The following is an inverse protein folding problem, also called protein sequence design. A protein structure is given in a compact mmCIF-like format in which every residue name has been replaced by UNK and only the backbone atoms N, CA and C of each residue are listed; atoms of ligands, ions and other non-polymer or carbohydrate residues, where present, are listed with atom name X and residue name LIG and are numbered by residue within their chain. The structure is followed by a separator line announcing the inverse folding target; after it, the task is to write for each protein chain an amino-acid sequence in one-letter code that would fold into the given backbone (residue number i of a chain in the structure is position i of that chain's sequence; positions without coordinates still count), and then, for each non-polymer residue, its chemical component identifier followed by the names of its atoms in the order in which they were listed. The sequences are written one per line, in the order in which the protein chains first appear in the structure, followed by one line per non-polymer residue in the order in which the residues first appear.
data_IF_382097172318
#
_entry.id   IF_382097172318
#
_cell.length_a   1.000
_cell.length_b   1.000
_cell.length_c   1.000
_cell.angle_alpha   90.00
_cell.angle_beta   90.00
_cell.angle_gamma   90.00
#
_symmetry.space_group_name_H-M   'P 1'
#
loop_
_entity.id
_entity.type
_entity.pdbx_description
1 polymer ?
#
# COMPACT_ATOMS: atom_id res chain seq x y z
N UNK A 1 -8.74 -9.71 37.32
CA UNK A 1 -9.40 -8.33 37.53
C UNK A 1 -9.62 -7.47 36.64
N UNK A 2 -10.42 -6.21 36.78
CA UNK A 2 -10.19 -5.07 36.08
C UNK A 2 -8.66 -4.63 35.67
N UNK A 3 -8.46 -4.33 34.79
CA UNK A 3 -6.78 -3.10 34.99
C UNK A 3 -7.66 -1.83 35.28
N UNK A 4 -7.39 -1.31 36.08
CA UNK A 4 -8.35 0.01 35.85
C UNK A 4 -7.33 0.99 35.50
N UNK A 5 -6.48 1.27 35.43
CA UNK A 5 -4.99 1.72 34.11
C UNK A 5 -4.20 1.24 33.24
N UNK A 6 -3.75 1.76 32.20
CA UNK A 6 -2.84 1.10 31.07
C UNK A 6 -2.40 1.59 30.89
N UNK A 7 -0.42 1.71 30.67
CA UNK A 7 0.18 2.76 30.32
C UNK A 7 0.76 2.32 29.09
N UNK A 8 0.79 3.25 27.71
CA UNK A 8 1.07 3.21 26.54
C UNK A 8 1.76 3.69 26.32
N UNK A 9 3.10 3.51 25.63
CA UNK A 9 4.51 4.05 25.40
C UNK A 9 4.59 4.22 24.23
N UNK A 10 4.58 4.85 23.14
CA UNK A 10 5.85 5.19 22.13
C UNK A 10 6.40 6.28 21.94
N UNK A 11 6.64 6.52 20.39
CA UNK A 11 7.19 7.84 19.88
C UNK A 11 6.48 8.77 20.12
N UNK A 12 7.75 9.64 20.45
CA UNK A 12 6.89 11.09 20.45
C UNK A 12 6.45 12.00 18.74
N UNK A 13 6.96 11.26 18.11
CA UNK A 13 6.05 11.61 16.70
C UNK A 13 4.77 11.28 16.09
N UNK A 14 4.07 12.43 15.70
CA UNK A 14 2.51 12.45 15.34
C UNK A 14 1.79 10.98 14.66
N UNK A 15 2.79 10.47 13.95
CA UNK A 15 2.17 9.18 13.31
C UNK A 15 1.73 8.04 14.40
N UNK A 16 3.35 7.96 15.48
CA UNK A 16 3.15 6.61 16.74
C UNK A 16 2.80 7.56 17.57
N UNK A 17 2.22 8.88 18.11
CA UNK A 17 1.01 9.27 18.67
C UNK A 17 -0.35 8.52 18.60
N UNK A 18 -0.61 9.14 17.20
CA UNK A 18 -1.62 8.31 16.15
C UNK A 18 -2.38 6.80 16.78
N UNK A 19 -1.02 6.06 16.20
CA UNK A 19 -0.87 4.46 16.35
C UNK A 19 -0.96 4.37 17.83
N UNK A 20 -1.08 5.12 18.64
CA UNK A 20 -0.88 4.48 20.06
C UNK A 20 -2.41 5.27 20.79
N UNK A 21 -2.98 6.56 20.13
CA UNK A 21 -4.56 6.89 20.45
C UNK A 21 -5.14 5.81 19.88
N UNK A 22 -5.35 5.18 18.81
CA UNK A 22 -5.82 4.04 18.06
C UNK A 22 -6.25 3.10 18.72
N UNK A 23 -5.32 2.68 19.41
CA UNK A 23 -4.60 1.52 20.59
C UNK A 23 -5.88 1.82 22.02
N UNK A 24 -5.53 2.88 22.04
CA UNK A 24 -6.29 3.21 23.30
C UNK A 24 -7.97 3.26 22.96
N UNK A 25 -8.23 4.34 22.43
CA UNK A 25 -9.83 3.87 21.57
C UNK A 25 -10.12 2.52 21.43
N UNK A 26 -9.66 1.81 21.28
CA UNK A 26 -9.95 0.07 20.88
C UNK A 26 -9.74 -0.56 22.09
N UNK A 27 -9.06 -0.37 23.25
CA UNK A 27 -9.30 -0.74 24.58
C UNK A 27 -10.07 -0.35 25.21
N UNK A 28 -10.78 1.18 24.87
CA UNK A 28 -11.48 1.69 25.94
C UNK A 28 -12.70 1.46 25.20
N UNK A 29 -13.04 0.90 24.05
CA UNK A 29 -13.67 0.45 23.31
C UNK A 29 -14.75 -1.18 23.59
N UNK A 30 -13.52 -1.76 24.61
CA UNK A 30 -13.84 -3.26 24.17
C UNK A 30 -13.71 -3.58 26.03
N UNK A 31 -13.14 -2.05 27.18
CA UNK A 31 -12.74 -2.70 28.09
C UNK A 31 -12.66 -1.41 29.08
N UNK A 32 -13.72 -1.66 30.42
CA UNK A 32 -13.75 -0.25 31.42
C UNK A 32 -11.96 0.06 31.70
N UNK A 33 -11.63 1.00 31.23
CA UNK A 33 -9.79 1.21 31.36
C UNK A 33 -9.58 2.69 31.19
N UNK A 34 -8.83 3.28 31.78
CA UNK A 34 -8.61 4.62 31.96
C UNK A 34 -7.14 4.58 30.98
N UNK A 35 -6.23 4.73 29.80
CA UNK A 35 -5.35 4.58 29.17
C UNK A 35 -4.63 6.09 29.56
N UNK A 36 -3.19 5.82 30.07
CA UNK A 36 -2.13 6.82 30.29
C UNK A 36 -1.29 6.86 28.76
N UNK A 37 -0.53 7.74 28.46
CA UNK A 37 -0.47 7.80 27.26
C UNK A 37 1.77 8.46 27.40
N UNK A 38 2.49 7.72 27.44
CA UNK A 38 4.07 8.11 27.67
C UNK A 38 4.98 7.95 26.47
N UNK A 39 5.03 9.58 25.47
CA UNK A 39 5.71 9.86 24.67
C UNK A 39 7.23 10.02 24.83
N UNK A 40 8.10 8.99 24.31
CA UNK A 40 9.92 9.64 24.26
C UNK A 40 10.04 9.83 23.05
N UNK A 41 10.97 10.48 22.58
CA UNK A 41 12.55 10.55 21.71
C UNK A 41 13.12 9.76 22.05
N UNK A 42 13.03 8.85 20.56
CA UNK A 42 14.37 7.75 20.59
C UNK A 42 15.57 8.31 19.76
N UNK A 43 16.67 7.34 19.80
CA UNK A 43 17.85 7.34 19.10
C UNK A 43 18.12 7.99 17.86
N UNK A 44 17.26 6.89 17.31
CA UNK A 44 16.88 7.41 16.11
C UNK A 44 16.25 8.21 15.47
N UNK A 45 15.12 9.52 16.32
CA UNK A 45 14.88 10.94 16.00
C UNK A 45 15.94 11.63 16.30
N UNK A 46 17.11 11.58 17.16
CA UNK A 46 18.36 12.72 17.53
C UNK A 46 19.41 12.58 16.35
N UNK A 47 19.48 11.17 15.92
CA UNK A 47 21.14 11.50 14.58
C UNK A 47 20.18 11.42 12.99
N UNK A 48 19.97 12.65 12.76
CA UNK A 48 19.16 13.39 11.46
C UNK A 48 20.75 13.52 10.49
N UNK A 49 22.19 13.37 11.17
CA UNK A 49 23.00 13.43 10.43
C UNK A 49 23.48 11.88 9.65
N UNK A 50 23.51 10.83 10.15
CA UNK A 50 24.28 9.69 9.55
C UNK A 50 23.57 8.66 9.34
N UNK A 51 23.65 8.09 7.97
CA UNK A 51 22.89 7.10 7.17
C UNK A 51 22.30 6.14 8.39
N UNK A 52 21.25 5.57 8.05
CA UNK A 52 20.52 4.67 8.68
C UNK A 52 21.82 3.36 8.94
N UNK A 53 22.30 3.09 7.68
CA UNK A 53 23.00 2.08 7.21
C UNK A 53 24.15 1.88 8.34
N UNK A 54 24.92 3.07 8.61
CA UNK A 54 26.36 3.34 9.36
C UNK A 54 25.88 3.57 11.18
N UNK A 55 24.54 3.70 11.45
CA UNK A 55 24.74 3.68 12.37
C UNK A 55 24.64 2.26 13.31
N UNK A 56 25.35 1.83 13.81
CA UNK A 56 25.43 0.16 14.54
C UNK A 56 24.23 -0.20 14.86
N UNK A 57 23.73 -1.87 14.07
CA UNK A 57 22.54 -2.08 13.35
C UNK A 57 21.73 -3.40 14.54
N UNK A 58 21.50 -2.39 16.13
CA UNK A 58 20.66 -2.63 17.13
C UNK A 58 19.94 -1.72 17.22
N UNK A 59 18.62 -2.03 17.71
CA UNK A 59 17.85 -1.29 18.30
C UNK A 59 17.50 0.12 18.56
N UNK A 60 18.13 0.39 17.44
CA UNK A 60 18.14 2.07 17.54
C UNK A 60 16.81 3.02 17.53
N UNK A 61 15.42 2.45 17.49
CA UNK A 61 14.52 2.90 18.11
C UNK A 61 13.57 2.23 18.84
N UNK A 62 14.19 1.45 19.44
CA UNK A 62 13.58 -0.06 20.70
C UNK A 62 13.75 -0.08 21.76
N UNK A 63 15.42 0.28 21.80
CA UNK A 63 15.98 0.07 23.25
C UNK A 63 15.37 0.62 24.18
N UNK A 64 15.13 1.61 24.54
CA UNK A 64 14.68 2.26 25.68
C UNK A 64 13.33 1.91 25.72
N UNK A 65 12.48 1.47 25.09
CA UNK A 65 11.02 0.81 25.16
C UNK A 65 11.33 -0.99 25.77
N UNK A 66 12.73 -1.39 25.14
CA UNK A 66 12.20 -2.72 25.63
C UNK A 66 13.04 -2.34 26.78
N UNK A 67 13.57 -1.62 27.33
CA UNK A 67 13.98 -1.78 28.71
C UNK A 67 12.34 -1.59 29.65
N UNK A 68 12.10 -0.59 29.55
CA UNK A 68 10.25 0.04 30.09
C UNK A 68 9.77 -1.26 30.17
N UNK A 69 9.95 -2.22 29.28
CA UNK A 69 8.95 -3.06 29.18
C UNK A 69 9.67 -4.70 30.11
N UNK A 70 10.80 -4.48 30.69
CA UNK A 70 10.98 -5.42 31.07
C UNK A 70 11.29 -5.20 32.20
N UNK A 71 11.38 -3.89 32.97
CA UNK A 71 11.22 -3.51 33.84
C UNK A 71 10.07 -3.05 34.56
N UNK A 72 8.69 -2.98 33.82
CA UNK A 72 7.57 -3.42 34.16
C UNK A 72 7.35 -1.50 34.43
N UNK A 73 7.77 -0.65 33.46
CA UNK A 73 7.35 0.59 33.39
C UNK A 73 6.65 1.21 32.93
N UNK A 74 6.40 0.46 31.74
CA UNK A 74 4.91 0.90 30.55
C UNK A 74 4.35 -0.69 30.69
N UNK A 75 3.12 -0.58 30.77
CA UNK A 75 2.33 -1.93 30.48
C UNK A 75 2.11 -2.84 28.82
N UNK A 76 2.70 -1.76 27.83
CA UNK A 76 2.82 -1.55 26.58
C UNK A 76 3.55 -0.91 25.74
N UNK A 77 3.99 -0.98 24.82
CA UNK A 77 4.59 -0.03 23.53
C UNK A 77 4.15 -0.21 22.32
N UNK A 78 3.53 1.11 21.28
CA UNK A 78 2.83 0.90 20.22
C UNK A 78 3.63 1.23 19.24
N UNK A 79 3.56 0.16 18.37
CA UNK A 79 5.00 -0.04 16.94
C UNK A 79 4.32 0.07 15.63
N UNK A 80 4.65 0.72 14.66
CA UNK A 80 4.49 0.74 13.49
C UNK A 80 5.25 -0.89 13.00
N UNK A 81 4.64 -2.38 12.67
CA UNK A 81 5.15 -3.60 13.15
C UNK A 81 6.42 -3.87 12.34
N UNK A 82 6.14 -2.93 10.76
CA UNK A 82 7.47 -3.41 10.20
C UNK A 82 9.00 -2.73 10.20
N UNK A 83 8.91 -1.78 11.19
CA UNK A 83 10.13 -1.14 11.85
C UNK A 83 10.41 -1.78 12.84
N UNK A 84 10.01 -3.54 13.39
CA UNK A 84 10.76 -3.74 14.43
C UNK A 84 11.51 -4.97 13.82
N UNK A 85 12.28 -5.32 14.92
CA UNK A 85 13.54 -6.24 14.26
C UNK A 85 12.67 -7.93 14.02
N UNK A 86 13.58 -8.98 12.83
CA UNK A 86 12.66 -9.91 12.72
C UNK A 86 12.93 -11.38 14.04
N UNK A 87 14.39 -11.04 14.44
CA UNK A 87 14.82 -11.75 15.79
C UNK A 87 13.38 -11.46 16.95
N UNK A 88 13.01 -12.40 17.36
CA UNK A 88 12.66 -12.33 18.46
C UNK A 88 13.31 -12.00 20.14
N UNK A 89 13.12 -10.90 21.04
CA UNK A 89 13.25 -10.71 22.48
C UNK A 89 13.22 -11.77 22.89
N UNK A 90 14.01 -11.91 24.14
CA UNK A 90 13.42 -12.51 25.25
C UNK A 90 12.41 -11.76 25.93
N UNK A 91 11.68 -12.87 26.54
CA UNK A 91 10.73 -12.23 27.64
C UNK A 91 9.83 -11.09 27.27
N UNK A 92 10.13 -10.72 26.08
CA UNK A 92 9.20 -9.70 25.24
C UNK A 92 8.13 -10.28 24.06
N UNK A 93 7.25 -10.06 23.76
CA UNK A 93 6.39 -10.57 22.88
C UNK A 93 5.46 -9.29 21.86
N UNK A 94 4.70 -9.58 20.85
CA UNK A 94 3.70 -9.31 20.17
C UNK A 94 2.60 -9.57 20.38
N UNK A 95 1.73 -9.13 21.14
CA UNK A 95 0.43 -9.83 21.64
C UNK A 95 -0.82 -9.40 20.83
N UNK A 96 -1.23 -8.60 20.46
CA UNK A 96 -2.29 -7.98 19.80
C UNK A 96 -1.30 -6.79 18.07
N UNK A 97 -2.33 -6.71 17.08
CA UNK A 97 -2.25 -5.48 15.77
C UNK A 97 -3.64 -5.31 15.68
N UNK A 98 -4.09 -4.31 15.54
CA UNK A 98 -5.22 -3.61 14.78
C UNK A 98 -5.47 -3.79 13.11
N UNK A 99 -6.53 -4.01 12.63
CA UNK A 99 -6.65 -4.31 11.70
C UNK A 99 -6.11 -3.22 10.57
N UNK A 100 -5.73 -4.35 9.55
CA UNK A 100 -4.48 -3.61 8.70
C UNK A 100 -5.50 -2.46 8.47
N UNK A 101 -4.22 -0.99 8.07
CA UNK A 101 -4.09 0.11 7.26
C UNK A 101 -3.50 -1.21 5.61
N UNK A 102 -3.78 0.28 4.75
CA UNK A 102 -3.22 -0.09 3.53
C UNK A 102 -1.46 -0.74 3.18
N UNK A 103 -1.05 -1.46 3.26
CA UNK A 103 -0.15 -2.15 3.21
C UNK A 103 0.88 -1.54 1.99
N UNK A 104 0.04 -1.06 0.72
CA UNK A 104 0.50 -0.43 -0.46
C UNK A 104 1.60 0.68 -0.12
N UNK A 105 2.93 1.29 -1.03
CA UNK A 105 3.43 2.16 -1.17
C UNK A 105 2.64 3.54 -2.24
N UNK A 106 2.57 4.59 -1.72
CA UNK A 106 2.12 5.59 -2.19
C UNK A 106 3.40 6.41 -3.15
N UNK A 107 3.64 6.68 -4.47
CA UNK A 107 3.93 7.57 -4.87
C UNK A 107 3.72 8.58 -5.22
N UNK A 108 3.87 9.81 -4.71
CA UNK A 108 3.48 11.46 -4.53
C UNK A 108 4.53 11.92 -5.83
N UNK A 109 3.77 12.99 -6.62
CA UNK A 109 4.13 13.66 -8.03
C UNK A 109 3.79 15.14 -7.81
N UNK A 110 5.16 16.31 -7.96
CA UNK A 110 4.26 17.73 -7.99
C UNK A 110 3.84 17.89 -9.48
N UNK A 111 2.48 18.36 -9.07
CA UNK A 111 2.19 18.66 -11.06
C UNK A 111 2.43 19.96 -11.50
N UNK A 112 3.62 20.36 -11.16
CA UNK A 112 4.66 21.15 -11.84
C UNK A 112 6.00 20.57 -12.38
N UNK A 113 5.94 19.45 -12.13
CA UNK A 113 7.19 18.86 -12.61
C UNK A 113 6.70 17.87 -13.64
N UNK A 114 4.82 17.78 -14.06
CA UNK A 114 4.35 17.15 -15.02
C UNK A 114 5.45 17.33 -16.88
N UNK A 115 5.70 18.53 -16.83
CA UNK A 115 6.36 19.43 -18.17
C UNK A 115 7.63 18.68 -18.34
N UNK A 116 8.22 19.00 -17.12
CA UNK A 116 9.80 18.27 -17.30
C UNK A 116 10.50 17.02 -17.45
N UNK A 117 9.43 16.67 -16.83
CA UNK A 117 9.74 15.04 -16.52
C UNK A 117 8.90 13.97 -18.09
N UNK A 118 7.90 14.75 -18.83
CA UNK A 118 7.64 14.55 -20.04
C UNK A 118 8.53 14.55 -21.13
N UNK A 119 9.35 16.30 -21.17
CA UNK A 119 10.62 16.29 -22.18
C UNK A 119 11.88 15.53 -22.02
N UNK A 120 12.29 15.29 -20.31
CA UNK A 120 13.38 14.46 -20.24
C UNK A 120 13.27 13.27 -20.15
N UNK A 121 12.06 12.45 -20.08
CA UNK A 121 11.49 11.22 -19.59
C UNK A 121 12.77 10.35 -18.45
N UNK A 122 13.17 11.67 -17.80
CA UNK A 122 13.78 11.23 -16.32
C UNK A 122 12.88 11.79 -15.27
N UNK A 123 13.22 10.85 -13.97
CA UNK A 123 12.16 11.49 -13.20
C UNK A 123 13.14 11.34 -11.51
N UNK A 124 13.07 12.38 -10.38
CA UNK A 124 13.81 11.98 -9.29
C UNK A 124 12.82 12.23 -8.68
N UNK A 125 13.35 11.28 -7.75
CA UNK A 125 12.00 11.18 -6.49
C UNK A 125 13.09 10.85 -4.77
N UNK A 126 12.41 11.42 -4.06
CA UNK A 126 12.73 10.89 -3.00
C UNK A 126 12.28 9.65 -2.04
N UNK A 127 13.41 8.73 -1.81
CA UNK A 127 13.12 7.57 -1.10
C UNK A 127 14.27 6.80 -0.09
N UNK A 128 14.44 6.39 0.90
CA UNK A 128 15.38 5.50 1.43
C UNK A 128 15.15 4.41 1.82
N UNK A 129 14.57 3.20 0.79
CA UNK A 129 14.42 2.41 0.87
C UNK A 129 14.61 0.92 -0.29
N UNK A 130 15.79 0.66 0.05
CA UNK A 130 16.46 0.02 -1.33
C UNK A 130 15.21 -1.35 -2.08
N UNK A 131 14.27 -1.54 -1.30
CA UNK A 131 13.54 -2.15 -1.51
C UNK A 131 12.46 -1.55 -2.70
N UNK A 132 12.07 -0.13 -2.64
CA UNK A 132 11.45 0.27 -3.23
C UNK A 132 12.35 1.21 -4.84
N UNK A 133 13.57 1.69 -4.24
CA UNK A 133 14.57 1.88 -5.65
C UNK A 133 14.79 0.70 -6.84
N UNK A 134 14.71 -0.77 -6.27
CA UNK A 134 14.57 -1.85 -7.09
C UNK A 134 13.07 -2.24 -7.56
N UNK A 135 12.41 -2.24 -7.17
CA UNK A 135 10.56 -2.33 -7.24
C UNK A 135 10.25 -1.36 -8.21
N UNK A 136 10.38 0.08 -7.59
CA UNK A 136 9.53 1.08 -8.38
C UNK A 136 10.27 1.92 -9.55
N UNK A 137 11.95 1.48 -9.92
CA UNK A 137 12.20 2.05 -10.92
C UNK A 137 11.56 1.45 -12.60
N UNK A 138 11.45 -0.20 -12.22
CA UNK A 138 11.47 -0.82 -13.53
C UNK A 138 9.58 -0.91 -13.73
N UNK A 139 9.08 -0.75 -12.95
CA UNK A 139 7.26 -0.13 -12.62
C UNK A 139 7.34 0.91 -13.49
N UNK A 140 7.90 2.18 -12.74
CA UNK A 140 7.62 3.36 -13.48
C UNK A 140 7.87 3.59 -14.74
N UNK A 141 9.27 2.98 -15.57
CA UNK A 141 9.31 2.81 -16.59
C UNK A 141 8.51 2.60 -17.59
N UNK A 142 7.78 1.85 -17.82
CA UNK A 142 6.21 1.15 -18.30
C UNK A 142 5.10 1.48 -18.05
N UNK A 143 5.24 2.00 -16.35
CA UNK A 143 3.58 1.98 -15.55
C UNK A 143 3.28 3.45 -15.97
N UNK A 144 4.50 4.32 -15.68
CA UNK A 144 4.25 6.07 -15.61
C UNK A 144 3.65 6.57 -16.87
N UNK A 145 2.86 7.36 -16.71
CA UNK A 145 2.40 7.97 -18.72
C UNK A 145 3.19 8.02 -19.11
N UNK A 146 3.31 7.98 -20.62
CA UNK A 146 4.41 8.30 -21.63
C UNK A 146 5.54 7.86 -21.36
N UNK A 147 6.09 6.71 -21.17
CA UNK A 147 7.30 5.99 -20.53
C UNK A 147 8.30 7.31 -20.03
N UNK A 148 8.84 6.28 -19.30
CA UNK A 148 10.60 6.95 -18.66
C UNK A 148 11.43 6.22 -18.97
N UNK A 149 12.67 7.00 -19.28
CA UNK A 149 14.10 5.75 -19.61
C UNK A 149 14.66 5.77 -18.40
N UNK A 150 14.63 7.34 -17.85
CA UNK A 150 15.45 7.39 -16.36
C UNK A 150 14.92 7.26 -14.74
N UNK A 151 14.76 6.88 -13.55
CA UNK A 151 14.09 6.81 -12.57
C UNK A 151 15.36 6.70 -11.38
N UNK A 152 15.68 8.30 -10.82
CA UNK A 152 16.66 8.65 -9.96
C UNK A 152 16.01 8.71 -8.55
N UNK A 153 16.95 7.79 -7.33
CA UNK A 153 16.29 7.85 -6.32
C UNK A 153 17.29 8.97 -5.69
N UNK A 154 17.01 9.74 -4.82
CA UNK A 154 17.58 10.74 -3.49
C UNK A 154 17.17 10.55 -1.96
N UNK A 155 18.02 10.32 -1.29
CA UNK A 155 17.98 9.66 0.16
C UNK A 155 16.93 11.17 1.09
N UNK A 156 16.07 10.68 1.80
CA UNK A 156 15.02 11.76 2.52
C UNK A 156 14.97 11.09 3.88
N UNK A 157 14.96 11.77 5.16
CA UNK A 157 15.38 11.83 6.40
C UNK A 157 13.94 12.57 6.81
N UNK A 158 13.83 12.34 7.82
CA UNK A 158 12.28 13.10 8.99
C UNK A 158 10.96 11.83 8.85
N UNK A 159 10.28 12.57 9.88
CA UNK A 159 8.50 11.98 9.97
C UNK A 159 8.14 12.33 8.30
N UNK A 160 6.74 11.98 8.20
CA UNK A 160 6.21 11.94 7.00
C UNK A 160 5.64 13.38 6.46
N UNK A 161 5.34 14.80 7.51
CA UNK A 161 5.49 15.98 6.81
C UNK A 161 6.96 16.60 6.97
N UNK A 162 7.84 16.08 7.65
CA UNK A 162 9.35 16.73 7.09
C UNK A 162 9.70 16.31 5.79
N UNK A 163 9.41 15.11 5.30
CA UNK A 163 9.33 14.74 3.91
C UNK A 163 8.78 15.19 2.86
N UNK A 164 7.62 15.29 3.21
CA UNK A 164 6.50 16.33 2.31
C UNK A 164 7.01 17.49 1.90
N UNK A 165 7.70 18.46 3.48
CA UNK A 165 7.97 19.70 3.16
C UNK A 165 8.93 19.71 2.34
N UNK A 166 10.34 18.73 2.48
CA UNK A 166 11.07 18.53 1.94
C UNK A 166 11.36 18.62 0.39
N UNK A 167 9.99 17.95 0.04
CA UNK A 167 9.73 17.64 -1.57
C UNK A 167 9.30 18.64 -1.69
N UNK A 168 8.08 19.40 -1.31
CA UNK A 168 7.68 21.10 -2.00
C UNK A 168 9.29 21.98 -2.20
N UNK A 169 10.01 22.36 -1.23
CA UNK A 169 11.19 22.76 -1.04
C UNK A 169 12.12 22.51 -2.25
N UNK A 170 12.49 21.09 -2.66
CA UNK A 170 13.51 21.13 -3.31
C UNK A 170 13.01 21.11 -5.22
N UNK A 171 13.60 21.81 -5.76
CA UNK A 171 13.67 22.61 -6.92
C UNK A 171 13.68 21.14 -8.17
N UNK A 172 15.41 20.32 -7.82
CA UNK A 172 15.50 18.97 -8.24
C UNK A 172 14.71 17.91 -8.11
N UNK A 173 13.61 17.46 -7.28
CA UNK A 173 13.09 16.74 -7.10
C UNK A 173 11.47 16.68 -7.49
N UNK A 174 10.99 15.55 -7.95
CA UNK A 174 9.82 15.93 -9.01
C UNK A 174 8.73 14.98 -7.68
N UNK A 175 8.81 13.85 -6.98
CA UNK A 175 7.91 13.20 -6.43
C UNK A 175 8.70 12.32 -5.02
N UNK A 176 8.10 11.75 -4.16
CA UNK A 176 8.09 10.98 -2.89
C UNK A 176 7.75 9.82 -2.82
N UNK A 177 8.21 9.20 -2.64
CA UNK A 177 7.65 7.27 -2.54
C UNK A 177 7.53 6.69 -1.11
N UNK A 178 6.14 6.81 -0.31
CA UNK A 178 5.84 7.01 1.39
C UNK A 178 5.24 5.61 1.08
N UNK A 179 4.95 5.18 2.33
CA UNK A 179 3.78 4.07 2.97
C UNK A 179 2.45 4.69 2.83
N UNK A 180 1.67 4.28 2.38
CA UNK A 180 -0.25 4.69 2.16
C UNK A 180 -0.12 4.89 3.37
N UNK A 181 -0.63 3.63 4.37
CA UNK A 181 -1.35 3.70 5.58
C UNK A 181 -0.71 4.68 6.35
N UNK A 182 1.11 5.37 6.23
CA UNK A 182 1.42 6.13 7.43
C UNK A 182 0.57 7.70 6.66
N UNK A 183 0.50 8.18 5.42
CA UNK A 183 -0.14 9.04 5.09
C UNK A 183 -1.96 9.31 5.90
N UNK A 184 -2.44 7.82 5.05
CA UNK A 184 -4.00 7.60 5.23
C UNK A 184 -4.10 8.04 6.68
N UNK A 185 -3.62 7.48 8.11
CA UNK A 185 -3.75 7.77 9.28
C UNK A 185 -3.95 9.47 9.41
N UNK A 186 -2.23 10.18 8.94
CA UNK A 186 -2.50 11.13 9.63
C UNK A 186 -3.73 12.33 8.39
N UNK A 187 -4.14 12.01 7.51
CA UNK A 187 -4.55 12.96 6.66
C UNK A 187 -6.28 12.28 6.77
N UNK A 188 -6.10 11.29 7.55
CA UNK A 188 -7.86 10.65 8.06
C UNK A 188 -8.30 11.48 9.69
N UNK A 189 -6.81 11.23 10.30
CA UNK A 189 -7.74 11.50 11.71
C UNK A 189 -8.29 12.55 12.51
N UNK A 190 -9.29 12.05 13.12
CA UNK A 190 -10.34 12.68 14.22
C UNK A 190 -9.33 13.54 15.51
N UNK A 191 -8.23 13.35 15.89
CA UNK A 191 -7.69 13.40 16.73
C UNK A 191 -7.38 14.61 16.77
N UNK A 192 -7.41 15.80 17.92
CA UNK A 192 -7.98 17.26 18.07
C UNK A 192 -6.19 17.36 17.89
N UNK A 193 -5.28 17.02 18.71
CA UNK A 193 -3.84 17.39 18.50
C UNK A 193 -3.20 17.25 16.92
N UNK A 194 -3.65 16.74 16.27
CA UNK A 194 -3.19 16.25 14.69
C UNK A 194 -4.01 17.10 13.85
N UNK A 195 -4.76 17.73 14.19
CA UNK A 195 -5.89 18.37 12.91
C UNK A 195 -5.14 19.33 12.58
N UNK A 196 -3.57 20.17 12.91
CA UNK A 196 -3.00 20.92 11.91
C UNK A 196 -1.65 20.37 11.06
N UNK A 197 -1.80 18.98 11.44
CA UNK A 197 -0.92 18.60 10.77
C UNK A 197 -1.45 17.66 9.39
N UNK A 198 -2.88 17.58 9.90
CA UNK A 198 -4.10 17.11 8.84
C UNK A 198 -4.11 17.58 7.99
N UNK A 199 -4.48 18.98 8.15
CA UNK A 199 -4.46 20.16 7.28
C UNK A 199 -3.25 20.31 6.28
N UNK A 200 -2.31 20.67 6.75
CA UNK A 200 -1.20 20.82 6.17
C UNK A 200 -0.66 19.58 5.25
N UNK A 201 -1.09 18.66 5.59
CA UNK A 201 -0.85 17.22 4.80
C UNK A 201 -1.80 17.29 3.70
N UNK A 202 -2.91 17.93 3.62
CA UNK A 202 -3.94 17.65 2.83
C UNK A 202 -3.77 19.21 1.83
N UNK A 203 -3.66 20.36 2.56
CA UNK A 203 -2.91 21.24 0.95
C UNK A 203 -1.85 20.84 0.31
N UNK A 204 -0.66 19.83 0.65
CA UNK A 204 0.22 19.63 -0.17
C UNK A 204 -0.23 18.63 -0.69
N UNK A 205 -1.37 17.68 -0.20
CA UNK A 205 -1.82 17.02 -1.65
C UNK A 205 -2.46 17.81 -2.82
N UNK A 206 -2.79 18.83 -2.45
CA UNK A 206 -3.83 19.39 -3.68
C UNK A 206 -2.80 19.76 -4.76
N UNK A 207 -1.47 19.95 -4.44
CA UNK A 207 -0.80 20.01 -5.36
C UNK A 207 0.16 18.36 -6.20
N UNK A 208 -0.37 17.88 -5.71
CA UNK A 208 0.37 16.42 -6.30
C UNK A 208 -0.67 15.53 -7.02
N UNK A 209 -0.11 14.68 -8.00
CA UNK A 209 -0.38 13.61 -8.62
C UNK A 209 -0.18 12.55 -7.83
N UNK A 210 -1.03 11.73 -7.86
CA UNK A 210 -0.77 10.58 -6.55
C UNK A 210 -0.76 8.97 -7.39
N UNK A 211 -0.29 7.68 -7.20
CA UNK A 211 0.06 6.76 -7.85
C UNK A 211 0.01 5.65 -6.47
N UNK A 212 -1.07 4.70 -6.21
CA UNK A 212 -1.24 3.47 -5.08
C UNK A 212 -0.79 2.59 -6.03
N UNK A 213 0.78 2.11 -5.18
CA UNK A 213 1.61 1.16 -6.40
C UNK A 213 1.10 0.01 -6.09
N UNK A 214 0.87 -1.24 -6.97
CA UNK A 214 0.59 -2.05 -7.19
C UNK A 214 1.45 -3.44 -6.73
N UNK A 215 0.97 -4.02 -5.44
CA UNK A 215 1.63 -5.13 -5.32
C UNK A 215 2.04 -6.16 -5.96
N UNK A 216 1.70 -6.34 -6.96
CA UNK A 216 2.67 -7.23 -7.73
C UNK A 216 3.78 -6.76 -8.52
N UNK A 217 3.89 -5.44 -8.16
CA UNK A 217 5.24 -5.01 -9.04
C UNK A 217 6.10 -4.14 -7.57
N UNK A 218 5.43 -3.73 -7.01
CA UNK A 218 6.25 -3.05 -5.64
C UNK A 218 5.75 -3.64 -4.44
N UNK A 219 5.57 -5.27 -3.92
CA UNK A 219 5.03 -5.57 -3.01
C UNK A 219 5.84 -4.86 -1.98
N UNK A 220 5.27 -4.58 -0.53
CA UNK A 220 5.33 -4.06 0.64
C UNK A 220 6.79 -4.33 1.63
N UNK A 221 7.14 -3.92 2.63
CA UNK A 221 8.10 -4.14 3.72
C UNK A 221 7.26 -5.05 4.17
N UNK A 222 7.66 -6.10 5.12
CA UNK A 222 6.86 -7.12 6.26
C UNK A 222 5.89 -6.30 6.56
N UNK A 223 4.81 -6.61 7.15
CA UNK A 223 3.88 -6.00 7.92
C UNK A 223 3.64 -4.46 8.31
N UNK A 224 4.00 -3.90 6.70
CA UNK A 224 3.25 -2.30 6.74
C UNK A 224 2.29 -2.53 6.66
N UNK A 225 1.85 -1.44 7.08
CA UNK A 225 0.42 -1.04 7.21
C UNK A 225 -0.44 -1.37 8.62
N UNK A 226 0.47 -2.46 9.48
CA UNK A 226 -0.28 -2.92 10.76
C UNK A 226 0.57 -2.11 11.82
N UNK A 227 -0.08 -2.44 12.72
CA UNK A 227 0.24 -1.96 14.31
C UNK A 227 0.89 -2.85 15.01
N UNK A 228 1.97 -2.99 15.96
CA UNK A 228 2.51 -4.07 16.68
C UNK A 228 2.23 -3.75 18.18
N UNK A 229 1.94 -4.01 18.97
CA UNK A 229 1.65 -3.80 20.47
C UNK A 229 2.57 -4.81 21.00
N UNK A 230 4.05 -4.85 21.33
CA UNK A 230 5.17 -4.97 22.46
C UNK A 230 4.66 -5.08 23.50
N UNK A 231 4.73 -6.52 24.58
CA UNK A 231 4.46 -6.37 25.97
C UNK A 231 4.93 -7.20 26.67
N UNK A 232 5.50 -7.51 27.69
CA UNK A 232 6.24 -8.12 28.85
C UNK A 232 5.43 -9.83 28.38
N UNK A 233 6.27 -10.58 27.72
CA UNK A 233 5.84 -11.77 28.13
C UNK A 233 4.77 -12.49 29.44
N UNK A 234 5.43 -12.02 30.51
CA UNK A 234 4.86 -12.81 31.83
C UNK A 234 3.28 -11.80 32.36
N UNK A 235 2.65 -10.93 31.25
CA UNK A 235 1.84 -9.40 31.98
C UNK A 235 0.58 -10.91 30.81
N UNK A 236 -0.11 -11.80 31.68
CA UNK A 236 -1.33 -12.44 30.98
C UNK A 236 -2.16 -11.83 31.38
N UNK A 237 -2.77 -11.11 32.15
CA UNK A 237 -3.85 -10.30 32.44
C UNK A 237 -3.96 -9.26 31.10
N UNK A 238 -2.77 -8.62 30.77
CA UNK A 238 -2.69 -7.42 29.68
C UNK A 238 -2.90 -8.19 28.03
N UNK A 239 -2.42 -9.32 28.50
CA UNK A 239 -2.40 -10.20 27.16
C UNK A 239 -3.99 -10.44 26.57
N UNK A 240 -4.49 -11.13 27.85
CA UNK A 240 -5.95 -11.20 27.77
C UNK A 240 -7.04 -10.26 27.73
N UNK A 241 -6.33 -8.62 27.76
CA UNK A 241 -6.74 -7.38 27.71
C UNK A 241 -6.93 -7.39 26.01
N UNK A 242 -5.41 -7.31 25.71
CA UNK A 242 -4.99 -7.07 24.46
C UNK A 242 -5.80 -8.13 23.46
N UNK A 243 -6.22 -9.85 23.22
CA UNK A 243 -6.86 -10.65 22.69
C UNK A 243 -8.29 -9.69 21.92
N UNK A 244 -8.86 -9.44 22.85
CA UNK A 244 -10.28 -8.39 22.48
C UNK A 244 -9.95 -7.28 21.32
N UNK A 245 -8.71 -7.02 20.80
CA UNK A 245 -8.51 -6.02 19.99
C UNK A 245 -8.00 -6.08 18.67
N UNK A 246 -7.13 -7.49 19.05
CA UNK A 246 -6.26 -8.22 18.09
C UNK A 246 -7.25 -8.73 16.96
N UNK A 247 -6.75 -8.14 15.74
CA UNK A 247 -6.97 -8.61 14.07
C UNK A 247 -6.08 -9.70 13.58
N UNK A 248 -6.80 -11.28 14.11
CA UNK A 248 -5.92 -12.32 13.97
C UNK A 248 -5.59 -12.66 12.68
N UNK A 249 -6.44 -12.26 11.04
CA UNK A 249 -5.96 -11.84 9.57
C UNK A 249 -4.57 -11.16 9.69
N UNK A 250 -4.65 -9.93 10.21
CA UNK A 250 -3.72 -8.89 10.09
C UNK A 250 -2.36 -9.86 11.10
N UNK A 251 -2.80 -10.01 12.14
CA UNK A 251 -1.93 -10.91 13.21
C UNK A 251 -0.45 -11.94 12.24
N UNK A 252 -1.72 -12.45 11.70
CA UNK A 252 -1.07 -13.97 10.77
C UNK A 252 -0.47 -13.54 9.64
N UNK A 253 -0.95 -12.62 8.84
CA UNK A 253 -0.24 -12.08 7.10
C UNK A 253 1.00 -11.69 8.01
N UNK A 254 1.18 -10.71 8.87
CA UNK A 254 1.81 -10.04 9.29
C UNK A 254 3.32 -10.83 9.78
N UNK A 255 2.98 -11.61 10.80
CA UNK A 255 4.06 -12.84 11.06
C UNK A 255 4.54 -13.33 9.62
N UNK A 256 3.48 -13.90 8.54
CA UNK A 256 4.10 -14.87 7.92
C UNK A 256 4.88 -13.71 6.74
N UNK A 257 4.62 -12.71 6.48
CA UNK A 257 5.52 -11.74 5.61
C UNK A 257 7.27 -11.65 6.45
N UNK A 258 6.76 -11.59 7.85
CA UNK A 258 8.02 -11.65 8.40
C UNK A 258 8.78 -12.81 8.33
N UNK A 259 8.35 -14.07 8.70
CA UNK A 259 8.98 -14.95 8.94
C UNK A 259 9.18 -16.04 7.08
N UNK A 260 8.81 -15.09 6.00
CA UNK A 260 9.49 -15.01 4.52
C UNK A 260 10.63 -14.31 3.94
N UNK A 261 10.64 -12.92 4.69
CA UNK A 261 11.74 -12.00 4.65
C UNK A 261 13.23 -12.60 5.62
N UNK A 262 12.46 -13.12 6.88
CA UNK A 262 13.53 -13.59 7.61
C UNK A 262 14.48 -14.90 6.74
N UNK A 263 13.83 -15.67 6.48
CA UNK A 263 14.29 -16.38 5.26
C UNK A 263 15.76 -16.08 4.45
N UNK A 264 15.32 -14.89 4.08
CA UNK A 264 16.68 -14.61 2.82
C UNK A 264 17.61 -13.23 4.05
N UNK A 265 17.55 -13.83 5.11
CA UNK A 265 18.33 -12.68 6.24
C UNK A 265 17.55 -11.93 7.16
N UNK A 266 18.28 -11.09 7.56
CA UNK A 266 17.06 -10.36 8.49
C UNK A 266 17.94 -8.62 8.26
N UNK A 267 17.43 -8.13 8.32
CA UNK A 267 17.55 -6.20 7.86
C UNK A 267 16.64 -5.57 6.82
N UNK A 268 16.70 -4.24 7.65
CA UNK A 268 15.03 -3.00 6.58
C UNK A 268 16.34 -2.88 5.53
N UNK A 269 17.45 -3.02 5.27
CA UNK A 269 18.55 -2.85 3.96
C UNK A 269 17.80 -3.79 2.81
N UNK A 270 17.16 -4.72 3.14
CA UNK A 270 17.34 -5.62 1.75
C UNK A 270 16.55 -5.16 1.00
N UNK A 271 16.50 -5.24 -0.78
CA UNK A 271 15.49 -5.10 -1.66
C UNK A 271 15.00 -5.55 -1.98
N UNK A 272 14.25 -6.88 -0.90
CA UNK A 272 12.82 -7.24 -0.65
C UNK A 272 11.68 -6.75 -0.66
N UNK A 273 10.73 -7.32 -0.81
CA UNK A 273 9.17 -7.10 -0.58
C UNK A 273 8.77 -8.21 -0.89
N UNK A 274 7.80 -8.04 0.51
CA UNK A 274 6.79 -9.45 0.53
C UNK A 274 5.20 -8.94 0.79
N UNK A 275 4.42 -9.26 0.06
CA UNK A 275 2.63 -9.42 0.96
C UNK A 275 2.17 -10.43 0.56
N UNK A 276 1.58 -10.62 1.96
CA UNK A 276 0.65 -11.77 2.35
C UNK A 276 -0.54 -10.94 2.25
N UNK A 277 -1.62 -11.71 1.80
CA UNK A 277 -3.24 -10.99 1.87
C UNK A 277 -3.77 -11.95 1.52
N UNK A 278 -5.12 -11.80 2.84
CA UNK A 278 -6.31 -12.69 2.56
C UNK A 278 -7.41 -12.52 1.10
N UNK A 279 -8.03 -13.51 0.82
CA UNK A 279 -9.22 -12.88 -0.44
C UNK A 279 -9.74 -14.27 -0.67
N UNK A 280 -11.26 -14.18 -0.87
CA UNK A 280 -12.22 -15.07 -1.16
C UNK A 280 -11.86 -16.11 -1.48
N UNK A 281 -10.95 -16.73 -2.30
CA UNK A 281 -10.14 -17.70 -2.86
C UNK A 281 -9.49 -18.42 -1.89
N UNK A 282 -8.46 -17.96 -1.28
CA UNK A 282 -7.43 -18.42 -0.15
C UNK A 282 -6.49 -16.98 -0.05
N UNK A 283 -4.68 -17.17 0.00
CA UNK A 283 -4.39 -15.93 0.70
C UNK A 283 -3.24 -15.97 -0.60
N UNK A 284 -3.32 -14.91 -1.21
CA UNK A 284 -2.28 -14.32 -2.45
C UNK A 284 -0.86 -13.93 -1.51
N UNK A 285 0.03 -14.58 -2.00
CA UNK A 285 1.40 -14.36 -1.79
C UNK A 285 1.94 -13.25 -3.17
N UNK A 286 2.67 -11.92 -3.11
CA UNK A 286 3.87 -11.20 -3.66
C UNK A 286 5.25 -11.21 -3.55
N UNK A 287 6.27 -11.67 -3.43
CA UNK A 287 7.15 -11.49 -3.31
C UNK A 287 8.16 -11.12 -4.28
N UNK A 288 8.72 -10.14 -4.42
CA UNK A 288 9.52 -9.35 -5.45
C UNK A 288 10.86 -8.36 -4.71
N UNK A 289 12.05 -8.42 -5.92
CA UNK A 289 12.84 -8.06 -5.22
C UNK A 289 14.67 -8.82 -5.49
N UNK A 290 15.56 -8.46 -5.05
CA UNK A 290 16.80 -8.59 -5.09
C UNK A 290 17.33 -9.30 -3.48
N UNK A 291 17.93 -10.37 -3.25
CA UNK A 291 18.69 -11.22 -1.99
C UNK A 291 20.19 -10.59 -2.35
N UNK A 292 20.80 -10.58 -0.96
CA UNK A 292 22.34 -10.32 -1.10
C UNK A 292 22.86 -10.87 -1.74
N UNK A 293 22.93 -12.11 -2.11
CA UNK A 293 22.83 -13.04 -2.59
C UNK A 293 23.20 -13.21 -4.52
N UNK A 294 22.73 -12.04 -4.82
CA UNK A 294 21.76 -11.88 -5.93
C UNK A 294 21.08 -12.52 -6.82
N UNK A 295 20.42 -13.58 -5.82
CA UNK A 295 18.71 -13.70 -6.34
C UNK A 295 17.68 -13.03 -6.90
N UNK A 296 17.23 -12.79 -8.04
CA UNK A 296 16.34 -12.16 -8.30
C UNK A 296 14.62 -12.94 -8.36
N UNK A 297 14.13 -12.23 -7.12
CA UNK A 297 12.75 -12.76 -7.20
C UNK A 297 11.69 -11.78 -7.64
N UNK A 298 10.76 -13.20 -8.32
CA UNK A 298 9.50 -12.47 -8.81
C UNK A 298 8.66 -13.84 -8.77
N UNK A 299 7.90 -13.89 -7.61
CA UNK A 299 7.02 -15.08 -7.53
C UNK A 299 5.57 -13.98 -7.25
N UNK A 300 4.57 -15.06 -8.04
CA UNK A 300 3.11 -14.54 -7.15
C UNK A 300 2.66 -15.95 -7.44
N UNK A 301 2.20 -16.52 -5.66
CA UNK A 301 1.39 -17.77 -5.37
C UNK A 301 0.25 -17.16 -5.28
N UNK A 302 -0.97 -18.15 -5.71
CA UNK A 302 -2.53 -18.39 -4.80
C UNK A 302 -1.93 -19.59 -3.97
N UNK A 303 -2.57 -19.31 -2.46
CA UNK A 303 -2.51 -20.45 -1.63
C UNK A 303 -3.81 -20.69 -1.30
N UNK A 304 -4.15 -21.79 -1.72
CA UNK A 304 -5.86 -21.82 -1.16
C UNK A 304 -6.01 -22.53 0.09
N UNK A 305 -6.70 -22.27 0.86
CA UNK A 305 -6.83 -23.70 1.87
C UNK A 305 -7.09 -24.97 1.72
N UNK A 306 -6.43 -26.00 2.07
CA UNK A 306 -6.56 -27.42 1.21
C UNK A 306 -8.10 -27.90 1.15
N UNK A 307 -8.73 -27.38 -0.42
CA UNK A 307 -9.51 -28.04 -0.96
C UNK A 307 -9.18 -29.09 -2.05
N UNK A 308 -10.09 -30.33 -2.22
CA UNK A 308 -9.37 -31.41 -2.86
C UNK A 308 -9.23 -31.00 -3.89
N UNK A 309 -8.27 -30.96 -4.75
CA UNK A 309 -7.98 -30.65 -6.47
C UNK A 309 -9.11 -31.33 -7.26
N UNK A 310 -11.13 -31.10 -7.19
CA UNK A 310 -11.74 -31.96 -8.44
C UNK A 310 -10.82 -31.46 -9.91
N UNK A 311 -10.25 -32.73 -9.66
CA UNK A 311 -9.43 -33.27 -11.26
C UNK A 311 -10.97 -33.47 -12.46
N UNK A 312 -11.52 -32.19 -12.85
CA UNK A 312 -12.28 -32.26 -13.96
C UNK A 312 -11.14 -32.89 -15.65
N UNK A 313 -11.72 -34.11 -15.61
CA UNK A 313 -11.04 -34.49 -17.47
C UNK A 313 -11.90 -33.70 -18.03
N UNK A 314 -11.00 -32.49 -19.27
CA UNK A 314 -12.10 -32.07 -20.24
C UNK A 314 -10.46 -32.65 -21.04
N UNK A 315 -11.29 -32.47 -22.94
CA UNK A 315 -10.24 -32.76 -24.22
C UNK A 315 -10.41 -31.08 -24.07
N UNK A 316 -8.68 -30.80 -24.36
CA UNK A 316 -8.72 -29.89 -25.04
C UNK A 316 -9.49 -29.35 -26.40
N UNK A 317 -9.66 -30.24 -27.35
CA UNK A 317 -10.34 -30.01 -28.35
C UNK A 317 -12.24 -30.23 -28.18
N UNK A 318 -12.54 -30.45 -27.07
CA UNK A 318 -13.96 -30.15 -26.18
C UNK A 318 -14.16 -28.99 -25.63
N UNK A 319 -13.17 -27.73 -25.60
CA UNK A 319 -13.31 -26.65 -24.37
C UNK A 319 -12.67 -25.45 -25.79
N UNK A 320 -11.91 -25.96 -27.10
CA UNK A 320 -11.38 -24.57 -27.54
C UNK A 320 -11.13 -25.15 -29.21
N UNK A 321 -11.66 -24.82 -30.40
CA UNK A 321 -11.79 -25.32 -31.37
C UNK A 321 -10.87 -24.22 -32.24
N UNK A 322 -9.96 -24.37 -33.15
CA UNK A 322 -9.67 -22.80 -34.20
C UNK A 322 -10.39 -22.77 -35.04
N UNK A 323 -11.78 -23.23 -35.47
CA UNK A 323 -12.40 -23.04 -36.63
C UNK A 323 -13.09 -21.56 -36.57
N UNK A 324 -12.99 -20.66 -37.96
CA UNK A 324 -13.50 -19.45 -37.87
C UNK A 324 -15.33 -19.07 -37.48
N UNK A 325 -15.85 -20.91 -37.56
CA UNK A 325 -17.18 -20.37 -36.84
C UNK A 325 -17.31 -19.82 -35.30
N UNK A 326 -15.85 -19.98 -34.28
CA UNK A 326 -15.91 -19.48 -33.15
C UNK A 326 -15.49 -18.02 -33.12
N UNK A 327 -16.18 -16.88 -34.40
CA UNK A 327 -16.41 -15.83 -34.01
C UNK A 327 -18.20 -15.61 -33.59
N UNK A 328 -17.99 -16.19 -32.72
CA UNK A 328 -19.33 -16.21 -31.92
C UNK A 328 -20.35 -14.49 -31.86
N UNK A 329 -19.17 -13.19 -31.74
CA UNK A 329 -19.78 -12.35 -31.70
C UNK A 329 -18.84 -11.43 -32.43
N UNK A 330 -20.01 -10.73 -33.31
CA UNK A 330 -19.56 -9.16 -33.73
C UNK A 330 -19.38 -7.85 -33.13
N UNK A 331 -18.78 -7.02 -33.50
CA UNK A 331 -18.39 -5.69 -32.49
C UNK A 331 -18.55 -4.44 -33.32
N UNK A 332 -19.72 -3.38 -32.26
CA UNK A 332 -19.98 -2.22 -32.82
C UNK A 332 -19.62 -0.71 -31.76
N UNK A 333 -19.44 0.28 -32.29
CA UNK A 333 -18.76 0.86 -31.47
C UNK A 333 -19.90 2.12 -31.54
N UNK A 334 -20.02 3.07 -30.07
CA UNK A 334 -20.99 4.19 -30.06
C UNK A 334 -20.02 5.45 -29.68
N UNK A 335 -20.87 6.74 -28.84
CA UNK A 335 -20.48 8.13 -28.16
C UNK A 335 -21.22 8.75 -27.47
N UNK A 336 -21.58 9.29 -26.63
CA UNK A 336 -20.52 9.99 -25.47
C UNK A 336 -20.66 11.19 -24.31
N UNK A 337 -21.71 10.56 -23.76
CA UNK A 337 -22.04 11.65 -22.61
C UNK A 337 -22.46 10.79 -21.05
N UNK A 338 -20.93 11.20 -20.61
CA UNK A 338 -21.11 11.10 -18.93
C UNK A 338 -20.06 12.77 -18.47
N UNK A 339 -20.73 13.41 -17.68
CA UNK A 339 -20.04 14.97 -17.44
C UNK A 339 -20.02 15.39 -16.00
N UNK A 340 -18.81 15.21 -15.28
CA UNK A 340 -18.85 15.83 -14.57
C UNK A 340 -16.92 16.18 -14.05
N UNK A 341 -16.91 16.80 -12.89
CA UNK A 341 -15.62 17.20 -13.15
C UNK A 341 -14.97 16.49 -11.97
N UNK A 342 -15.79 15.34 -11.12
CA UNK A 342 -15.54 15.02 -10.47
C UNK A 342 -15.54 13.45 -10.40
N UNK A 343 -15.54 12.83 -11.72
CA UNK A 343 -15.57 11.48 -12.30
C UNK A 343 -14.05 10.49 -11.35
N UNK A 344 -14.50 9.40 -11.06
CA UNK A 344 -13.45 8.51 -11.46
C UNK A 344 -14.17 7.00 -11.94
N UNK A 345 -12.94 6.36 -12.43
CA UNK A 345 -13.59 5.48 -13.06
C UNK A 345 -12.44 4.25 -12.99
N UNK A 346 -13.18 2.96 -12.79
CA UNK A 346 -12.88 1.79 -12.85
C UNK A 346 -12.18 1.32 -14.50
N UNK A 347 -11.20 1.47 -14.92
CA UNK A 347 -10.96 0.60 -16.47
C UNK A 347 -10.77 -1.16 -15.90
N UNK A 348 -12.22 -1.56 -17.01
CA UNK A 348 -11.58 -3.18 -16.60
C UNK A 348 -10.58 -3.16 -18.12
N UNK A 349 -10.52 -3.06 -18.86
CA UNK A 349 -9.60 -3.31 -20.20
C UNK A 349 -9.45 -1.85 -20.72
N UNK A 350 -7.95 -1.88 -21.61
CA UNK A 350 -7.82 -0.60 -21.89
C UNK A 350 -8.04 -0.51 -23.38
N UNK A 351 -8.64 -1.47 -24.16
CA UNK A 351 -9.67 -2.08 -25.48
C UNK A 351 -10.94 -1.58 -25.14
N UNK A 352 -11.20 -0.71 -24.08
CA UNK A 352 -12.39 0.42 -23.51
C UNK A 352 -12.38 1.79 -23.62
N UNK A 353 -11.19 2.30 -24.32
CA UNK A 353 -10.63 3.54 -23.96
C UNK A 353 -10.58 3.76 -25.30
N UNK A 354 -11.31 5.04 -26.43
CA UNK A 354 -10.73 5.31 -27.37
C UNK A 354 -9.42 7.17 -26.95
N UNK A 355 -9.41 7.31 -28.28
CA UNK A 355 -8.35 8.50 -28.26
C UNK A 355 -8.91 9.93 -27.41
N UNK A 356 -10.18 9.78 -27.78
CA UNK A 356 -10.69 10.58 -27.09
C UNK A 356 -11.50 10.80 -25.95
N UNK A 357 -11.56 9.86 -25.36
CA UNK A 357 -11.69 9.68 -23.69
C UNK A 357 -10.40 9.43 -23.11
N UNK A 358 -9.51 8.90 -23.86
CA UNK A 358 -8.23 9.92 -23.09
C UNK A 358 -7.44 10.92 -22.85
N UNK A 359 -8.47 11.96 -23.23
CA UNK A 359 -8.07 13.57 -23.09
C UNK A 359 -9.55 13.18 -21.81
N UNK A 360 -10.23 13.02 -22.11
CA UNK A 360 -11.42 13.05 -20.51
C UNK A 360 -10.65 12.07 -19.01
N UNK A 361 -10.11 11.20 -19.28
CA UNK A 361 -9.63 10.43 -18.15
C UNK A 361 -8.10 11.12 -17.85
N UNK A 362 -7.08 12.18 -18.71
CA UNK A 362 -6.11 12.66 -18.19
C UNK A 362 -6.37 13.69 -16.85
N UNK A 363 -7.45 13.55 -16.26
CA UNK A 363 -7.67 14.76 -15.64
C UNK A 363 -9.22 13.94 -14.49
N UNK A 364 -8.99 12.94 -14.71
CA UNK A 364 -9.69 11.76 -13.45
C UNK A 364 -8.89 10.80 -12.84
N UNK A 365 -9.33 10.21 -11.71
CA UNK A 365 -9.33 9.34 -11.07
C UNK A 365 -8.98 7.73 -11.46
N UNK A 366 -8.15 7.48 -12.06
CA UNK A 366 -8.32 6.43 -13.01
C UNK A 366 -7.75 4.83 -12.18
N UNK A 367 -8.25 4.07 -11.92
CA UNK A 367 -7.98 2.72 -11.14
C UNK A 367 -8.12 1.58 -12.80
N UNK A 368 -7.54 0.70 -12.31
CA UNK A 368 -7.53 -0.48 -12.97
C UNK A 368 -7.47 -2.08 -12.82
N UNK A 369 -8.43 -2.35 -13.76
CA UNK A 369 -8.87 -4.31 -13.09
C UNK A 369 -7.34 -5.15 -12.86
N UNK A 370 -6.60 -4.67 -13.54
CA UNK A 370 -4.96 -5.11 -13.33
C UNK A 370 -3.87 -4.82 -14.47
N UNK A 371 -2.22 -5.14 -14.16
CA UNK A 371 -1.73 -4.70 -14.52
C UNK A 371 -1.17 -4.41 -15.64
N UNK A 372 -1.45 -5.60 -16.96
CA UNK A 372 -1.83 -5.65 -18.27
C UNK A 372 -2.71 -4.50 -18.59
N UNK A 373 -3.73 -3.70 -17.83
CA UNK A 373 -4.60 -2.29 -18.27
C UNK A 373 -3.94 -1.22 -17.76
N UNK A 374 -3.39 -1.73 -16.92
CA UNK A 374 -2.75 -0.23 -16.56
C UNK A 374 -1.20 0.19 -17.55
N UNK A 375 -0.42 -0.27 -17.73
CA UNK A 375 0.62 -0.18 -18.87
C UNK A 375 -0.07 0.10 -20.04
N UNK A 376 -0.93 -0.47 -21.06
CA UNK A 376 -1.71 -0.09 -22.02
C UNK A 376 -2.25 1.37 -21.81
N UNK A 377 -2.70 1.41 -20.32
CA UNK A 377 -3.28 3.06 -20.51
C UNK A 377 -2.11 4.12 -19.76
N UNK A 378 -0.89 3.75 -19.41
CA UNK A 378 0.58 4.37 -19.44
C UNK A 378 0.72 5.04 -21.09
N UNK A 379 1.35 3.65 -21.33
CA UNK A 379 1.20 3.90 -22.87
C UNK A 379 0.58 4.61 -23.98
N UNK A 380 -0.12 5.04 -23.44
CA UNK A 380 -1.92 6.22 -24.04
C UNK A 380 -1.46 7.95 -23.14
N UNK A 381 -0.71 7.81 -22.26
CA UNK A 381 -0.76 8.95 -21.77
C UNK A 381 -1.63 9.48 -20.41
N UNK A 382 -2.09 8.52 -20.51
CA UNK A 382 -3.08 8.45 -18.96
C UNK A 382 -2.41 8.02 -17.77
N UNK A 383 -2.45 9.14 -16.51
CA UNK A 383 -2.19 8.52 -15.51
C UNK A 383 -3.54 7.79 -14.85
N UNK A 384 -2.13 6.90 -14.49
CA UNK A 384 -3.34 5.84 -13.83
C UNK A 384 -3.20 5.76 -12.05
N UNK A 385 -4.24 5.84 -11.21
CA UNK A 385 -3.66 6.37 -9.76
C UNK A 385 -3.75 4.85 -8.61
N UNK A 386 -4.26 3.87 -9.41
CA UNK A 386 -4.30 2.20 -8.72
C UNK A 386 -4.75 1.65 -9.62
N UNK A 387 -4.52 0.00 -9.00
CA UNK A 387 -4.88 -1.37 -9.61
C UNK A 387 -5.41 -2.32 -8.90
N UNK A 388 -6.35 -3.37 -8.93
CA UNK A 388 -6.89 -4.34 -8.59
C UNK A 388 -5.71 -5.70 -8.47
N UNK A 389 -4.67 -5.35 -8.89
CA UNK A 389 -3.31 -6.71 -9.64
C UNK A 389 -4.14 -7.79 -9.42
N UNK A 390 -5.04 -7.92 -10.69
CA UNK A 390 -6.01 -8.98 -11.61
C UNK A 390 -6.56 -10.07 -10.02
N UNK A 391 -7.06 -9.47 -9.15
CA UNK A 391 -7.34 -9.95 -7.99
C UNK A 391 -9.19 -10.05 -7.89
N UNK A 392 -9.33 -9.15 -8.80
CA UNK A 392 -10.87 -9.06 -9.32
C UNK A 392 -11.49 -7.37 -8.09
N UNK A 393 -12.90 -7.45 -8.32
CA UNK A 393 -13.46 -6.26 -7.71
C UNK A 393 -14.20 -6.03 -6.71
N UNK A 394 -13.99 -7.27 -5.89
CA UNK A 394 -13.76 -6.92 -3.86
C UNK A 394 -12.65 -6.77 -3.34
N UNK A 395 -11.88 -6.92 -3.60
CA UNK A 395 -10.74 -5.83 -3.16
C UNK A 395 -11.25 -4.08 -2.78
N UNK A 396 -10.92 -3.61 -1.63
CA UNK A 396 -11.27 -2.23 -1.56
C UNK A 396 -10.20 -1.70 -2.06
N UNK A 397 -10.65 -0.36 -2.95
CA UNK A 397 -9.77 0.62 -3.55
C UNK A 397 -8.29 1.41 -2.39
N UNK A 398 -9.56 1.56 -1.45
CA UNK A 398 -8.86 2.40 -0.13
C UNK A 398 -8.37 3.71 -0.51
N UNK A 399 -8.66 4.64 -1.29
CA UNK A 399 -8.42 5.77 -1.93
C UNK A 399 -9.39 7.08 -0.84
N UNK A 400 -9.03 6.47 0.19
CA UNK A 400 -10.30 7.48 0.98
C UNK A 400 -9.32 8.92 1.33
N UNK A 401 -8.42 8.85 1.64
CA UNK A 401 -7.29 9.78 1.76
C UNK A 401 -6.86 10.94 0.78
N UNK A 402 -7.23 10.27 -0.55
CA UNK A 402 -6.72 10.87 -1.84
C UNK A 402 -7.53 11.00 -3.07
N UNK A 403 -8.52 11.14 -2.65
CA UNK A 403 -10.49 10.65 -3.51
C UNK A 403 -11.61 11.64 -2.94
N UNK A 404 -12.13 12.76 -3.31
CA UNK A 404 -13.44 13.35 -2.35
C UNK A 404 -14.34 12.24 -2.15
N UNK A 405 -15.00 12.47 -0.82
CA UNK A 405 -15.99 11.73 -0.51
C UNK A 405 -17.03 11.41 -1.45
N UNK A 406 -17.28 12.74 -2.18
CA UNK A 406 -18.36 12.69 -3.34
C UNK A 406 -17.65 12.61 -4.74
N UNK A 407 -17.02 11.81 -5.00
CA UNK A 407 -16.58 11.47 -6.03
C UNK A 407 -17.40 9.79 -6.85
N UNK A 408 -18.14 10.16 -7.63
CA UNK A 408 -18.90 9.12 -8.58
C UNK A 408 -17.89 8.18 -9.17
N UNK A 409 -18.26 7.38 -9.03
CA UNK A 409 -16.87 5.79 -9.41
C UNK A 409 -17.91 5.84 -10.74
N UNK A 410 -17.79 5.24 -11.95
CA UNK A 410 -17.98 4.94 -13.23
C UNK A 410 -16.85 3.40 -13.28
N UNK A 411 -17.90 2.61 -13.84
CA UNK A 411 -16.99 1.19 -14.33
C UNK A 411 -16.88 1.27 -16.08
N UNK A 412 -15.88 0.93 -16.57
CA UNK A 412 -15.84 1.10 -17.63
C UNK A 412 -15.56 -0.58 -18.04
N UNK A 413 -16.38 -0.75 -18.56
CA UNK A 413 -16.70 -2.69 -19.41
C UNK A 413 -16.99 -2.47 -20.52
N UNK A 414 -17.28 -3.50 -21.64
CA UNK A 414 -17.77 -3.84 -22.39
C UNK A 414 -19.19 -3.83 -22.93
N UNK A 415 -19.80 -3.53 -21.54
CA UNK A 415 -21.34 -3.68 -21.26
C UNK A 415 -21.51 -2.36 -20.90
N UNK A 416 -20.88 -1.75 -19.71
CA UNK A 416 -21.65 -0.37 -19.27
C UNK A 416 -20.57 0.95 -20.38
N UNK A 417 -20.11 0.53 -21.16
CA UNK A 417 -19.94 1.33 -22.47
C UNK A 417 -21.28 1.66 -23.05
N UNK A 418 -22.31 2.44 -22.56
CA UNK A 418 -22.47 3.76 -22.02
C UNK A 418 -21.50 4.90 -22.91
N UNK A 419 -21.79 5.41 -23.53
CA UNK A 419 -21.49 5.41 -25.26
C UNK A 419 -20.04 5.32 -25.77
N UNK A 420 -19.25 5.10 -26.53
CA UNK A 420 -17.96 5.35 -27.36
C UNK A 420 -16.65 5.57 -26.62
N UNK A 421 -16.67 5.17 -24.95
CA UNK A 421 -15.52 4.42 -24.89
C UNK A 421 -15.47 3.50 -26.07
N UNK A 422 -14.53 3.25 -26.78
CA UNK A 422 -14.45 1.94 -27.38
C UNK A 422 -14.26 0.71 -27.75
N UNK A 423 -15.59 0.19 -27.11
CA UNK A 423 -15.58 -1.07 -26.34
C UNK A 423 -16.49 -1.50 -27.69
N UNK A 424 -16.44 -2.69 -27.93
CA UNK A 424 -17.45 -3.14 -28.96
C UNK A 424 -18.55 -4.01 -28.46
N UNK A 425 -19.90 -3.81 -28.63
CA UNK A 425 -20.89 -4.35 -28.48
C UNK A 425 -20.91 -6.08 -28.67
N UNK A 426 -20.99 -6.95 -28.09
CA UNK A 426 -21.09 -8.32 -28.40
C UNK A 426 -22.48 -8.60 -29.07
N UNK A 427 -22.60 -8.38 -30.42
CA UNK A 427 -23.66 -9.04 -30.84
C UNK A 427 -23.68 -10.70 -31.19
N UNK A 428 -24.21 -11.35 -30.65
CA UNK A 428 -24.47 -12.69 -31.01
C UNK A 428 -24.61 -13.00 -32.42
N UNK A 429 -24.18 -14.21 -33.48
CA UNK A 429 -24.22 -14.12 -34.58
C UNK A 429 -25.53 -15.27 -34.64
N UNK A 430 -26.71 -14.57 -35.20
CA UNK A 430 -27.91 -15.33 -34.63
C UNK A 430 -28.08 -16.81 -35.76
N UNK A 431 -27.04 -16.84 -36.84
CA UNK A 431 -27.53 -17.91 -37.95
C UNK A 431 -25.88 -18.42 -37.09
N UNK A 432 -26.07 -19.32 -36.22
CA UNK A 432 -24.88 -20.12 -35.38
C UNK A 432 -25.64 -21.09 -34.39
N UNK A 433 -26.41 -21.32 -33.87
CA UNK A 433 -27.38 -22.06 -33.14
C UNK A 433 -28.75 -23.23 -34.00
#
# INVERSE_FOLDING_TARGET
MSLAELNISSRKSDLARLQSFLVGEALEATAEVKINYHFKESLGDINLIDPLWKIPQKGVFTEDFTQDLLEMKTDMVVHSWKDLPTEKKKFLQIAATLPRADQRDLLLVKKSSFARVLESKSIRLFSSSPRRFYNVEPFLKSCFPFGLNEVHFENVRGNIPTRLNKLVEAENIDGLVLAKAALDRLVLTHVAELQETKKHLASILTSMNWMVLPLSENPNAAAQGAIAIEINSQSLEILHTLQKINDPETFHCSEKERLVLSSYGGGCHQKIGIAYLKHTYGHVQFLKGLTDGGEILNQKHLIHPAQDKVKHKFSPALMWSDSASNKYFNRIDQDWSVSSARSAFFVTKASCVNTDSIKKLKNSVVWTAGMATWKKMAERGVWVNGTQDGLGEHTPMRSEALVSPNTDWHKLTHADSGDGASCYKLIRNENKF
#
